data_IF_586777163757
#
_entry.id   IF_586777163757
#
_cell.length_a   1.000
_cell.length_b   1.000
_cell.length_c   1.000
_cell.angle_alpha   90.00
_cell.angle_beta   90.00
_cell.angle_gamma   90.00
#
_symmetry.space_group_name_H-M   'P 1'
#
loop_
_entity.id
_entity.type
_entity.pdbx_description
1 polymer ?
#
# COMPACT_ATOMS: atom_id res chain seq x y z
N UNK A 1 5.28 -38.10 -11.50
CA UNK A 1 4.52 -37.21 -10.52
C UNK A 1 5.33 -35.82 -10.81
N UNK A 2 4.86 -34.55 -11.89
CA UNK A 2 5.63 -33.82 -12.08
C UNK A 2 5.61 -32.48 -11.03
N UNK A 3 6.36 -32.40 -10.00
CA UNK A 3 6.36 -31.27 -9.29
C UNK A 3 6.20 -29.65 -10.06
N UNK A 4 5.21 -29.07 -9.68
CA UNK A 4 5.11 -28.08 -10.14
C UNK A 4 5.88 -27.27 -9.96
N UNK A 5 7.03 -26.51 -10.32
CA UNK A 5 8.49 -25.63 -10.26
C UNK A 5 7.38 -24.59 -9.95
N UNK A 6 7.62 -24.01 -8.13
CA UNK A 6 7.00 -23.19 -7.50
C UNK A 6 6.84 -21.61 -8.65
N UNK A 7 5.56 -21.79 -9.51
CA UNK A 7 5.42 -20.44 -10.31
C UNK A 7 5.07 -19.35 -9.16
N UNK A 8 6.29 -18.46 -9.35
CA UNK A 8 6.18 -17.09 -8.85
C UNK A 8 5.81 -16.48 -9.64
N UNK A 9 4.35 -16.41 -9.78
CA UNK A 9 3.10 -15.42 -10.47
C UNK A 9 3.68 -13.98 -9.20
N UNK A 10 3.23 -12.75 -10.26
CA UNK A 10 3.45 -11.65 -10.18
C UNK A 10 2.00 -11.41 -9.94
N UNK A 11 1.56 -10.98 -8.75
CA UNK A 11 0.15 -10.88 -8.99
C UNK A 11 0.06 -9.28 -8.30
N UNK A 12 -1.19 -8.33 -8.76
CA UNK A 12 -1.24 -7.00 -8.64
C UNK A 12 -2.03 -7.19 -6.95
N UNK A 13 -1.95 -5.99 -5.93
CA UNK A 13 -2.69 -6.01 -4.86
C UNK A 13 -4.29 -6.72 -5.23
N UNK A 14 -4.82 -7.30 -4.51
CA UNK A 14 -5.95 -7.35 -3.96
C UNK A 14 -7.26 -6.49 -3.82
N UNK A 15 -6.78 -5.98 -2.95
CA UNK A 15 -7.34 -4.79 -2.27
C UNK A 15 -6.50 -3.50 -1.75
N UNK A 16 -6.89 -2.56 -1.99
CA UNK A 16 -6.14 -1.07 -1.59
C UNK A 16 -6.74 -0.08 -0.87
N UNK A 17 -6.45 0.08 0.54
CA UNK A 17 -7.84 1.13 0.94
C UNK A 17 -6.77 1.99 1.78
N UNK A 18 -7.24 3.85 1.45
CA UNK A 18 -6.97 4.89 2.04
C UNK A 18 -7.86 4.40 3.56
N UNK A 19 -7.44 4.37 4.45
CA UNK A 19 -7.42 4.46 6.00
C UNK A 19 -7.40 5.94 6.47
N UNK A 20 -8.38 6.98 6.55
CA UNK A 20 -8.41 8.49 6.93
C UNK A 20 -9.30 8.12 8.31
N UNK A 21 -9.44 9.18 9.13
CA UNK A 21 -9.63 9.67 10.28
C UNK A 21 -11.53 10.13 9.44
N UNK A 22 -12.48 9.54 10.37
CA UNK A 22 -13.42 10.24 9.73
C UNK A 22 -13.93 11.45 9.45
N UNK A 23 -12.70 12.81 9.60
CA UNK A 23 -12.97 13.91 9.68
C UNK A 23 -12.74 14.95 8.70
N UNK A 24 -13.43 16.26 8.17
CA UNK A 24 -12.97 16.59 6.67
C UNK A 24 -11.60 17.14 7.00
N UNK A 25 -10.86 17.06 6.08
CA UNK A 25 -9.65 17.35 6.17
C UNK A 25 -9.79 19.18 5.98
N UNK A 26 -8.98 20.04 7.65
CA UNK A 26 -9.29 21.31 7.86
C UNK A 26 -7.64 22.12 7.41
N UNK A 27 -7.83 23.34 6.78
CA UNK A 27 -6.23 23.89 6.48
C UNK A 27 -5.56 24.35 8.04
N UNK A 28 -3.94 24.25 8.03
CA UNK A 28 -3.13 24.12 8.97
C UNK A 28 -3.61 22.96 10.36
N UNK A 29 -3.66 21.54 10.14
CA UNK A 29 -3.74 20.70 10.65
C UNK A 29 -3.04 19.58 10.02
N UNK A 30 -2.10 19.07 10.66
CA UNK A 30 -1.25 17.85 10.23
C UNK A 30 -2.31 16.46 10.27
N UNK A 31 -2.14 15.70 9.50
CA UNK A 31 -2.98 14.50 9.42
C UNK A 31 -1.96 13.61 8.94
N UNK A 32 -2.26 12.19 9.68
CA UNK A 32 -1.52 10.99 8.85
C UNK A 32 -2.74 10.34 8.47
N UNK A 33 -2.36 9.38 7.42
CA UNK A 33 -3.24 9.14 6.17
C UNK A 33 -2.40 7.76 6.47
N UNK A 34 -2.94 6.47 6.26
CA UNK A 34 -2.88 5.11 5.76
C UNK A 34 -3.30 4.78 4.85
N UNK A 35 -1.78 4.01 4.17
CA UNK A 35 -2.28 3.30 3.10
C UNK A 35 -2.28 1.71 3.41
N UNK A 36 -3.60 0.81 2.83
CA UNK A 36 -3.25 -0.45 3.48
C UNK A 36 -3.12 -1.27 2.21
N UNK A 37 -2.39 -2.50 1.54
CA UNK A 37 -2.79 -2.95 0.63
C UNK A 37 -2.48 -4.50 0.73
N UNK A 38 -3.47 -5.57 0.23
CA UNK A 38 -3.08 -6.91 0.44
C UNK A 38 -2.96 -7.87 -0.59
N UNK A 39 -2.29 -9.08 -0.19
CA UNK A 39 -2.70 -9.70 -1.64
C UNK A 39 -1.96 -9.96 -3.06
N UNK A 40 -1.02 -8.60 -2.56
CA UNK A 40 0.10 -8.61 -3.76
C UNK A 40 1.27 -9.67 -3.42
N UNK A 41 1.93 -9.94 -4.54
CA UNK A 41 2.92 -10.73 -5.21
C UNK A 41 4.11 -10.08 -6.03
N UNK A 42 5.13 -9.82 -5.70
CA UNK A 42 6.00 -9.24 -4.30
C UNK A 42 5.02 -8.35 -3.68
N UNK A 43 5.55 -7.65 -2.36
CA UNK A 43 5.07 -6.86 -1.71
C UNK A 43 4.75 -5.81 -2.80
N UNK A 44 3.94 -5.23 -2.62
CA UNK A 44 3.25 -3.91 -3.12
C UNK A 44 4.37 -2.44 -2.78
N UNK A 45 4.51 -1.64 -3.93
CA UNK A 45 5.29 -0.15 -3.83
C UNK A 45 4.03 0.63 -3.57
N UNK A 46 3.87 1.21 -2.59
CA UNK A 46 3.26 2.31 -2.41
C UNK A 46 3.50 3.92 -2.39
N UNK A 47 2.81 4.83 -3.05
CA UNK A 47 3.59 6.13 -3.47
C UNK A 47 2.38 7.07 -3.11
N UNK A 48 3.03 8.08 -2.06
CA UNK A 48 1.66 9.47 -2.22
C UNK A 48 2.41 10.23 -2.98
N UNK A 49 0.85 11.13 -3.23
CA UNK A 49 0.77 12.06 -4.39
C UNK A 49 0.10 12.81 -3.92
N UNK A 50 0.36 14.56 -4.16
CA UNK A 50 -0.55 15.75 -4.36
C UNK A 50 -0.15 16.37 -5.05
N UNK A 51 -1.23 16.95 -5.81
CA UNK A 51 -1.15 17.92 -6.13
C UNK A 51 -0.09 17.13 -7.63
N UNK A 52 -0.07 16.44 -8.29
CA UNK A 52 0.96 16.20 -9.35
C UNK A 52 2.40 15.80 -8.74
N UNK A 53 2.26 15.73 -7.48
CA UNK A 53 3.82 16.04 -6.53
C UNK A 53 4.07 14.67 -5.92
N UNK A 54 5.03 14.09 -5.86
CA UNK A 54 5.64 12.76 -5.44
C UNK A 54 5.81 13.54 -3.23
N UNK A 55 5.03 12.59 -2.70
CA UNK A 55 5.53 13.02 -1.47
C UNK A 55 6.35 11.60 -0.98
N UNK A 56 7.55 12.18 -0.79
CA UNK A 56 8.92 11.19 -0.38
C UNK A 56 9.30 10.80 0.89
N UNK A 57 8.18 11.19 1.85
CA UNK A 57 8.35 10.75 3.41
C UNK A 57 7.70 10.37 3.56
N UNK A 58 7.01 9.34 3.14
CA UNK A 58 5.95 8.40 3.45
C UNK A 58 6.56 6.82 4.13
N UNK A 59 6.14 6.55 4.67
CA UNK A 59 6.72 5.03 6.04
C UNK A 59 6.27 4.20 5.11
N UNK A 60 6.95 3.05 4.69
CA UNK A 60 6.34 1.76 4.29
C UNK A 60 6.04 0.64 4.95
N UNK A 61 5.47 -0.34 5.81
CA UNK A 61 5.51 -1.32 6.56
C UNK A 61 4.97 -2.56 5.64
N UNK A 62 5.81 -3.21 5.26
CA UNK A 62 5.80 -5.11 5.04
C UNK A 62 5.62 -6.00 5.89
N UNK A 63 4.09 -6.54 6.02
CA UNK A 63 3.71 -7.35 6.82
C UNK A 63 3.48 -8.90 6.04
N UNK A 64 4.28 -9.81 6.35
CA UNK A 64 4.72 -11.33 5.58
C UNK A 64 3.70 -12.16 6.49
N UNK A 65 2.32 -12.16 5.83
CA UNK A 65 1.33 -13.60 6.07
C UNK A 65 1.97 -14.59 5.73
N UNK A 66 2.51 -14.95 7.24
CA UNK A 66 3.33 -16.15 7.24
C UNK A 66 2.37 -17.73 7.12
#
# INVERSE_FOLDING_TARGET
MHSCPKCFLAVKPLSVSILSTQSPLSAFKEYELICESYGSRPAAQVTWWKDNVELKNAIQKITIAG
#
